data_IF_441115233507
#
_entry.id   IF_441115233507
#
_cell.length_a   1.000
_cell.length_b   1.000
_cell.length_c   1.000
_cell.angle_alpha   90.00
_cell.angle_beta   90.00
_cell.angle_gamma   90.00
#
_symmetry.space_group_name_H-M   'P 1'
#
loop_
_entity.id
_entity.type
_entity.pdbx_description
1 polymer ?
#
# COMPACT_ATOMS: atom_id res chain seq x y z
N UNK A 1 28.36 23.39 -44.64
CA UNK A 1 27.72 22.07 -43.61
C UNK A 1 28.19 22.85 -42.46
N UNK A 2 27.70 23.66 -41.94
CA UNK A 2 28.42 24.45 -39.80
C UNK A 2 27.83 22.64 -39.08
N UNK A 3 29.01 22.50 -38.27
CA UNK A 3 29.01 21.41 -37.49
C UNK A 3 28.26 22.70 -36.49
N UNK A 4 27.12 21.95 -35.99
CA UNK A 4 26.60 22.40 -34.71
C UNK A 4 27.40 22.15 -33.41
N UNK A 5 28.36 22.97 -32.83
CA UNK A 5 28.98 22.28 -31.53
C UNK A 5 28.23 22.28 -30.64
N UNK A 6 28.23 20.76 -30.31
CA UNK A 6 27.17 20.53 -29.05
C UNK A 6 27.43 21.04 -27.61
N UNK A 7 27.34 21.74 -27.19
CA UNK A 7 27.59 22.59 -25.93
C UNK A 7 27.68 21.37 -24.74
N UNK A 8 28.55 21.56 -23.66
CA UNK A 8 29.00 20.61 -22.84
C UNK A 8 27.48 20.53 -21.54
N UNK A 9 26.74 21.26 -21.64
CA UNK A 9 25.10 21.30 -21.20
C UNK A 9 24.59 20.74 -21.88
N UNK A 10 24.36 20.81 -23.06
CA UNK A 10 23.42 19.72 -24.20
C UNK A 10 23.79 18.49 -24.00
N UNK A 11 25.30 17.88 -23.49
CA UNK A 11 25.44 16.74 -23.76
C UNK A 11 24.98 16.40 -21.86
N UNK A 12 25.49 17.16 -21.21
CA UNK A 12 25.32 16.41 -19.85
C UNK A 12 23.19 16.52 -19.57
N UNK A 13 22.47 17.21 -19.98
CA UNK A 13 21.10 17.31 -19.86
C UNK A 13 20.85 15.99 -21.07
N UNK A 14 21.50 15.25 -21.79
CA UNK A 14 21.44 14.70 -22.51
C UNK A 14 21.87 13.12 -21.97
N UNK A 15 22.77 13.18 -20.90
CA UNK A 15 23.10 12.22 -20.41
C UNK A 15 21.92 11.73 -18.97
N UNK A 16 21.58 13.01 -18.60
CA UNK A 16 20.92 13.28 -17.44
C UNK A 16 19.38 12.40 -17.88
N UNK A 17 18.82 12.31 -18.99
CA UNK A 17 17.53 12.01 -19.54
C UNK A 17 17.90 10.80 -19.98
N UNK A 18 18.57 10.42 -20.51
CA UNK A 18 19.13 8.60 -20.36
C UNK A 18 19.27 8.65 -19.17
N UNK A 19 19.43 8.51 -18.37
CA UNK A 19 19.82 7.47 -17.21
C UNK A 19 18.44 7.81 -16.50
N UNK A 20 17.84 8.99 -16.46
CA UNK A 20 16.34 9.17 -15.58
C UNK A 20 15.52 8.23 -16.05
N UNK A 21 15.38 8.04 -17.30
CA UNK A 21 15.03 6.87 -18.50
C UNK A 21 15.42 5.65 -18.37
N UNK A 22 16.41 4.95 -18.19
CA UNK A 22 16.75 3.51 -17.78
C UNK A 22 16.56 3.29 -16.15
N UNK A 23 16.27 4.77 -15.25
CA UNK A 23 15.99 4.33 -14.44
C UNK A 23 14.51 3.89 -14.22
N UNK A 24 14.07 4.78 -14.74
CA UNK A 24 11.97 4.53 -14.91
C UNK A 24 12.48 3.41 -15.56
N UNK A 25 12.88 3.06 -16.39
CA UNK A 25 12.27 1.37 -17.38
C UNK A 25 12.74 0.23 -16.49
N UNK A 26 13.97 0.34 -15.48
CA UNK A 26 14.29 -0.52 -14.49
C UNK A 26 13.23 -0.68 -13.45
N UNK A 27 13.04 0.67 -12.57
CA UNK A 27 11.42 0.35 -11.77
C UNK A 27 10.60 -0.19 -12.51
N UNK A 28 9.97 -0.11 -14.11
CA UNK A 28 8.84 -0.87 -14.73
C UNK A 28 8.96 -1.98 -14.17
N UNK A 29 9.55 -2.44 -15.01
CA UNK A 29 10.31 -3.95 -15.26
C UNK A 29 10.55 -4.52 -13.74
N UNK A 30 10.87 -4.08 -12.49
CA UNK A 30 10.89 -4.60 -11.63
C UNK A 30 8.95 -4.33 -11.05
N UNK A 31 8.64 -3.72 -11.08
CA UNK A 31 7.04 -3.73 -10.97
C UNK A 31 6.18 -4.82 -11.61
N UNK A 32 6.53 -4.81 -12.82
CA UNK A 32 5.90 -5.79 -13.42
C UNK A 32 6.54 -7.02 -12.84
N UNK A 33 7.89 -7.51 -12.88
CA UNK A 33 7.94 -8.74 -12.34
C UNK A 33 6.82 -9.17 -10.56
N UNK A 34 6.90 -8.22 -10.02
CA UNK A 34 6.45 -8.22 -8.76
C UNK A 34 5.21 -8.23 -8.91
N UNK A 35 4.07 -7.80 -9.84
CA UNK A 35 3.01 -8.52 -10.36
C UNK A 35 2.75 -9.04 -11.08
N UNK A 36 3.62 -9.96 -11.59
CA UNK A 36 3.61 -11.50 -12.51
C UNK A 36 4.00 -12.27 -11.38
N UNK A 37 4.35 -11.77 -10.64
CA UNK A 37 5.15 -13.56 -9.52
C UNK A 37 4.72 -13.27 -8.14
N UNK A 38 3.65 -13.52 -8.33
CA UNK A 38 3.06 -13.75 -6.90
C UNK A 38 3.48 -15.08 -6.79
N UNK A 39 3.73 -15.30 -5.38
CA UNK A 39 4.46 -17.21 -5.18
C UNK A 39 2.43 -18.08 -4.84
N UNK A 40 2.45 -18.63 -5.11
CA UNK A 40 1.76 -19.94 -4.29
C UNK A 40 1.51 -19.53 -3.34
N UNK A 41 -0.32 -19.19 -2.62
CA UNK A 41 0.20 -19.31 -1.11
C UNK A 41 0.57 -20.66 -0.20
N UNK A 42 1.18 -20.37 1.29
CA UNK A 42 1.08 -21.45 1.92
C UNK A 42 0.60 -20.78 3.39
N UNK A 43 -0.57 -21.12 3.11
CA UNK A 43 -1.26 -20.66 4.39
C UNK A 43 -0.75 -21.37 5.68
N UNK A 44 -0.94 -20.70 6.81
CA UNK A 44 -0.40 -21.40 8.24
C UNK A 44 -1.93 -20.78 8.97
N UNK A 45 -1.76 -21.14 10.89
CA UNK A 45 -2.59 -20.56 11.21
C UNK A 45 -2.02 -19.53 11.95
N UNK A 46 -2.24 -18.30 12.27
CA UNK A 46 -1.47 -17.11 13.23
C UNK A 46 -2.74 -16.59 13.74
N UNK A 47 -2.07 -15.65 14.80
CA UNK A 47 -2.86 -15.22 16.05
C UNK A 47 -3.02 -13.17 15.01
N UNK A 48 -4.27 -12.99 15.06
CA UNK A 48 -4.43 -11.77 14.34
C UNK A 48 -3.89 -10.71 15.02
N UNK A 49 -3.76 -10.69 15.88
CA UNK A 49 -2.95 -9.38 17.19
C UNK A 49 -1.65 -9.06 17.30
N UNK A 50 -0.73 -10.40 17.32
CA UNK A 50 0.99 -10.08 17.45
C UNK A 50 1.12 -10.14 15.67
N UNK A 51 0.14 -10.56 14.88
CA UNK A 51 0.65 -10.21 13.69
C UNK A 51 0.35 -8.96 13.25
N UNK A 52 -0.36 -8.08 13.65
CA UNK A 52 -1.25 -6.59 13.76
C UNK A 52 0.40 -5.83 14.30
N UNK A 53 0.40 -6.22 15.30
CA UNK A 53 1.42 -5.39 16.54
C UNK A 53 2.59 -5.72 15.79
N UNK A 54 3.00 -6.63 15.50
CA UNK A 54 4.53 -6.33 14.14
C UNK A 54 4.49 -5.76 12.76
N UNK A 55 3.24 -5.52 12.05
CA UNK A 55 2.98 -4.90 10.83
C UNK A 55 3.09 -2.91 11.41
N UNK A 56 2.94 -3.25 12.83
CA UNK A 56 2.29 -1.38 12.89
C UNK A 56 4.21 -1.37 13.63
N UNK A 57 4.71 -2.04 14.14
CA UNK A 57 6.06 -1.70 14.62
C UNK A 57 6.78 -1.46 13.18
N UNK A 58 6.97 -2.33 12.22
CA UNK A 58 7.01 -2.10 11.14
C UNK A 58 6.99 -1.12 10.47
N UNK A 59 5.86 -0.53 10.10
CA UNK A 59 5.46 0.77 9.49
C UNK A 59 6.34 2.04 9.52
N UNK A 60 6.36 1.92 11.82
CA UNK A 60 6.55 2.84 12.60
C UNK A 60 8.34 2.88 12.48
N UNK A 61 9.02 2.07 11.74
CA UNK A 61 10.49 2.08 11.37
C UNK A 61 10.91 2.30 10.17
N UNK A 62 9.87 2.34 9.89
CA UNK A 62 10.18 2.64 8.14
C UNK A 62 9.82 4.45 8.02
N UNK A 63 9.46 4.39 8.75
CA UNK A 63 8.46 5.92 8.61
C UNK A 63 8.86 6.89 9.97
N UNK A 64 10.17 6.60 10.67
CA UNK A 64 10.73 7.42 12.10
C UNK A 64 9.66 9.03 12.29
N UNK A 65 10.15 9.14 11.17
CA UNK A 65 10.19 10.84 11.35
C UNK A 65 8.16 11.93 10.71
N UNK A 66 7.48 10.78 10.79
CA UNK A 66 6.02 10.90 10.85
C UNK A 66 5.64 10.71 12.14
N UNK A 67 4.98 11.82 12.32
CA UNK A 67 4.12 12.18 13.85
C UNK A 67 2.69 10.93 13.14
N UNK A 68 2.46 9.70 13.27
CA UNK A 68 1.01 9.21 13.03
C UNK A 68 1.07 8.29 14.55
N UNK A 69 -0.16 8.74 15.21
CA UNK A 69 -0.57 7.64 16.28
C UNK A 69 -1.55 6.73 15.35
N UNK A 70 -1.04 5.31 15.82
CA UNK A 70 -1.74 3.81 15.39
C UNK A 70 -2.61 3.09 17.01
N UNK A 71 -4.17 3.42 16.57
CA UNK A 71 -4.73 2.51 17.20
C UNK A 71 -5.26 0.92 16.62
N UNK A 72 -5.32 0.18 17.40
CA UNK A 72 -5.52 -1.69 17.42
C UNK A 72 -6.76 -1.55 18.54
N UNK A 73 -7.42 -2.07 17.18
CA UNK A 73 -8.96 -2.71 18.03
C UNK A 73 -9.11 -4.11 17.51
N UNK A 74 -8.38 -5.30 18.45
CA UNK A 74 -8.79 -6.87 17.81
C UNK A 74 -9.36 -7.63 18.55
N UNK A 75 -10.67 -8.00 18.23
CA UNK A 75 -11.96 -8.28 18.65
C UNK A 75 -12.42 -9.93 18.28
N UNK A 76 -12.14 -10.80 19.17
CA UNK A 76 -11.64 -11.40 20.13
C UNK A 76 -9.97 -11.21 20.18
N UNK A 77 -9.38 -11.11 21.59
CA UNK A 77 -8.13 -10.82 21.34
C UNK A 77 -7.47 -12.33 20.97
N UNK A 78 -7.51 -13.31 20.81
CA UNK A 78 -6.89 -14.50 20.29
C UNK A 78 -7.62 -14.92 18.84
N UNK A 79 -8.30 -13.69 18.47
CA UNK A 79 -8.80 -13.91 16.81
C UNK A 79 -7.42 -14.90 15.87
N UNK A 80 -7.54 -15.80 15.35
CA UNK A 80 -6.41 -16.43 14.35
C UNK A 80 -7.00 -16.77 13.07
N UNK A 81 -6.48 -16.18 12.16
CA UNK A 81 -6.37 -16.36 10.42
C UNK A 81 -5.67 -17.32 10.05
N UNK A 82 -6.37 -17.98 8.94
CA UNK A 82 -5.80 -19.64 8.23
C UNK A 82 -5.63 -18.47 6.89
N UNK A 83 -3.99 -18.41 6.48
CA UNK A 83 -3.72 -17.32 5.62
C UNK A 83 -2.32 -17.64 5.39
N UNK A 84 -1.56 -17.06 3.91
CA UNK A 84 -0.34 -17.00 3.86
C UNK A 84 0.11 -15.57 4.65
N UNK A 85 0.60 -15.94 5.86
CA UNK A 85 1.22 -14.36 6.89
C UNK A 85 2.14 -13.69 5.55
N UNK A 86 2.96 -14.27 5.24
CA UNK A 86 4.08 -12.90 4.45
C UNK A 86 3.21 -12.62 3.12
N UNK A 87 2.03 -13.05 2.45
CA UNK A 87 1.58 -12.43 1.81
C UNK A 87 0.45 -11.65 2.08
N UNK A 88 0.18 -12.12 3.57
CA UNK A 88 -0.82 -10.85 4.13
C UNK A 88 -0.12 -9.82 4.86
N UNK A 89 1.47 -9.93 5.49
CA UNK A 89 2.27 -8.96 5.75
C UNK A 89 2.28 -7.81 4.02
N UNK A 90 2.39 -8.41 2.95
CA UNK A 90 3.07 -7.27 1.90
C UNK A 90 1.76 -6.44 2.06
N UNK A 91 0.71 -7.24 1.94
CA UNK A 91 -0.82 -6.51 1.70
C UNK A 91 -0.81 -5.13 2.79
N UNK A 92 -0.91 -5.82 4.05
CA UNK A 92 -1.04 -4.94 5.56
C UNK A 92 0.27 -3.97 5.48
N UNK A 93 1.54 -4.04 5.01
CA UNK A 93 2.51 -3.16 4.98
C UNK A 93 1.90 -2.08 3.78
N UNK A 94 1.21 -2.30 2.30
CA UNK A 94 1.29 -1.33 1.88
C UNK A 94 0.47 -0.44 2.17
N UNK A 95 -0.94 -0.80 2.45
CA UNK A 95 -2.31 -0.13 3.03
C UNK A 95 -1.24 0.49 4.34
N UNK A 96 -0.80 0.76 5.75
CA UNK A 96 -0.09 1.33 5.96
C UNK A 96 0.53 2.13 5.71
N UNK A 97 1.64 1.95 4.76
CA UNK A 97 2.70 2.99 3.97
C UNK A 97 1.55 3.81 3.14
N UNK A 98 0.37 3.28 2.35
CA UNK A 98 -0.41 3.97 1.62
C UNK A 98 -0.90 5.41 2.62
N UNK A 99 -1.23 4.86 3.99
CA UNK A 99 -1.89 5.87 4.87
C UNK A 99 -1.42 7.03 5.46
N UNK A 100 0.26 5.92 5.45
CA UNK A 100 1.05 7.21 6.16
C UNK A 100 1.35 8.14 5.04
N UNK A 101 1.52 7.97 3.83
CA UNK A 101 1.91 8.78 2.99
C UNK A 101 0.75 9.84 2.40
N UNK A 102 -0.51 9.26 2.53
CA UNK A 102 -1.80 10.19 2.71
C UNK A 102 -1.65 11.36 4.25
N UNK A 103 -1.65 10.84 5.35
CA UNK A 103 -1.28 11.57 6.07
C UNK A 103 -0.50 12.76 5.87
N UNK A 104 1.21 12.31 5.34
CA UNK A 104 1.98 13.29 4.88
C UNK A 104 1.93 14.29 3.98
N UNK A 105 1.08 13.79 2.97
CA UNK A 105 0.44 14.49 1.87
C UNK A 105 -0.75 15.90 2.24
N UNK A 106 -1.28 15.86 3.14
CA UNK A 106 -2.22 16.70 4.17
C UNK A 106 -1.42 17.51 4.27
N UNK A 107 -2.24 19.20 3.62
CA UNK A 107 -1.82 20.22 3.72
C UNK A 107 -2.52 20.82 4.93
N UNK A 108 -2.74 20.45 6.11
CA UNK A 108 -2.95 20.77 7.18
C UNK A 108 -2.31 20.06 8.40
N UNK A 109 -1.50 20.80 8.41
CA UNK A 109 -0.24 20.45 9.30
C UNK A 109 -0.43 20.17 11.19
N UNK A 110 -1.93 21.49 11.34
CA UNK A 110 -2.12 21.26 12.35
C UNK A 110 -3.35 19.74 12.80
N UNK A 111 -3.33 19.07 11.92
CA UNK A 111 -3.97 17.74 12.22
C UNK A 111 -2.97 16.51 12.57
N UNK A 112 -3.40 16.18 14.01
CA UNK A 112 -2.43 15.00 14.39
C UNK A 112 -3.15 14.03 13.38
N UNK A 113 -1.89 12.86 12.33
CA UNK A 113 -2.24 11.93 11.96
C UNK A 113 -2.21 10.47 12.44
N UNK A 114 -3.58 9.77 12.36
CA UNK A 114 -4.15 8.48 13.16
C UNK A 114 -4.26 7.53 11.84
N UNK A 115 -4.01 6.50 11.99
CA UNK A 115 -4.38 5.28 11.41
C UNK A 115 -5.13 4.14 12.55
N UNK A 116 -6.29 4.19 12.28
CA UNK A 116 -7.08 2.50 13.01
C UNK A 116 -7.09 1.32 12.47
N UNK A 117 -6.89 0.29 13.08
CA UNK A 117 -6.77 -1.33 13.09
C UNK A 117 -7.45 -1.77 13.23
N UNK A 118 -8.70 -2.44 12.83
CA UNK A 118 -9.84 -3.26 13.46
C UNK A 118 -9.66 -4.41 12.82
N UNK A 119 -9.50 -5.40 13.74
CA UNK A 119 -9.72 -6.87 13.47
C UNK A 119 -11.20 -7.73 13.74
N UNK A 120 -11.80 -8.21 13.38
CA UNK A 120 -13.33 -8.92 13.88
C UNK A 120 -13.60 -10.12 12.95
N UNK A 121 -14.43 -10.96 13.69
CA UNK A 121 -15.59 -12.01 12.97
C UNK A 121 -16.71 -11.41 12.84
N UNK A 122 -17.15 -11.30 11.70
CA UNK A 122 -18.37 -10.87 11.24
C UNK A 122 -19.99 -12.43 11.29
N UNK A 123 -20.79 -11.73 11.08
CA UNK A 123 -21.86 -12.82 11.39
C UNK A 123 -21.85 -13.87 10.71
N UNK A 124 -21.15 -13.88 8.99
CA UNK A 124 -20.85 -14.99 8.33
C UNK A 124 -19.33 -15.37 8.42
N UNK A 125 -18.89 -15.47 9.40
CA UNK A 125 -17.87 -15.98 10.47
C UNK A 125 -16.66 -15.76 9.17
N UNK A 126 -16.93 -14.78 8.51
CA UNK A 126 -15.83 -13.98 7.77
C UNK A 126 -14.73 -13.04 8.54
N UNK A 127 -13.52 -13.06 8.77
CA UNK A 127 -12.30 -12.43 9.26
C UNK A 127 -12.24 -11.26 8.25
N UNK A 128 -12.55 -9.71 9.10
CA UNK A 128 -12.13 -8.60 8.17
C UNK A 128 -11.13 -7.68 8.89
N UNK A 129 -9.88 -7.58 8.72
CA UNK A 129 -8.99 -6.66 9.17
C UNK A 129 -9.97 -5.04 8.08
N UNK A 130 -9.89 -4.55 8.80
CA UNK A 130 -9.71 -2.69 8.21
C UNK A 130 -8.67 -1.75 8.81
N UNK A 131 -8.61 -1.12 7.94
CA UNK A 131 -7.48 -0.14 8.30
C UNK A 131 -7.49 1.33 7.64
N UNK A 132 -8.20 2.12 8.74
CA UNK A 132 -8.53 3.11 8.25
C UNK A 132 -7.48 4.35 8.54
N UNK A 133 -7.47 5.71 7.72
CA UNK A 133 -6.98 6.76 8.15
C UNK A 133 -7.57 8.01 7.84
N UNK A 134 -7.23 9.08 8.59
CA UNK A 134 -7.60 10.36 8.81
C UNK A 134 -6.82 11.55 7.40
N UNK A 135 -5.81 10.83 7.19
CA UNK A 135 -5.73 11.73 5.63
C UNK A 135 -6.89 12.30 4.47
N UNK A 136 -6.37 12.84 3.16
CA UNK A 136 -7.28 12.79 2.33
C UNK A 136 -8.19 11.86 2.20
N UNK A 137 -9.17 11.91 1.95
CA UNK A 137 -9.98 10.81 1.72
C UNK A 137 -9.82 10.78 -0.17
N UNK A 138 -9.98 9.63 -0.48
CA UNK A 138 -9.52 9.37 -1.80
C UNK A 138 -10.79 9.37 -2.93
N UNK A 139 -11.00 10.26 -3.62
CA UNK A 139 -12.09 11.05 -4.29
C UNK A 139 -12.79 9.83 -5.41
N UNK A 140 -13.95 10.26 -5.45
CA UNK A 140 -14.98 9.17 -6.31
C UNK A 140 -14.65 8.68 -7.60
N UNK A 141 -14.39 9.74 -8.13
CA UNK A 141 -13.68 8.97 -9.66
C UNK A 141 -12.28 8.71 -9.66
N UNK A 142 -11.86 8.43 -8.91
CA UNK A 142 -10.23 7.99 -8.44
C UNK A 142 -10.71 6.57 -7.83
N UNK A 143 -11.68 6.21 -7.05
CA UNK A 143 -11.94 5.25 -6.32
C UNK A 143 -12.04 4.30 -7.10
N UNK A 144 -12.48 3.96 -8.63
CA UNK A 144 -12.61 3.21 -9.16
C UNK A 144 -11.33 2.33 -9.91
N UNK A 145 -10.66 3.54 -10.34
CA UNK A 145 -9.33 2.95 -10.59
C UNK A 145 -8.45 2.91 -9.56
N UNK A 146 -8.04 2.91 -8.69
CA UNK A 146 -7.25 3.09 -7.32
C UNK A 146 -6.57 0.92 -7.28
N UNK A 147 -7.16 0.48 -8.21
CA UNK A 147 -7.01 -1.34 -8.23
C UNK A 147 -6.20 -1.35 -9.34
N UNK A 148 -6.40 -0.48 -10.48
CA UNK A 148 -6.11 -0.86 -11.66
C UNK A 148 -4.51 -1.06 -11.67
N UNK A 149 -3.76 -1.98 -12.19
CA UNK A 149 -2.05 -1.93 -12.25
C UNK A 149 -2.10 -1.02 -13.07
N UNK A 150 -0.76 -0.04 -12.59
CA UNK A 150 -0.09 1.05 -12.86
C UNK A 150 -0.62 2.48 -13.02
N UNK A 151 -2.07 2.58 -12.57
CA UNK A 151 -3.00 3.53 -11.91
C UNK A 151 -2.06 4.64 -10.70
N UNK A 152 -2.03 5.70 -10.93
CA UNK A 152 -1.19 5.79 -9.75
C UNK A 152 -1.19 7.53 -9.60
N UNK A 153 -1.98 8.34 -8.54
CA UNK A 153 -1.93 9.66 -8.23
C UNK A 153 -0.44 10.43 -7.73
N UNK A 154 0.29 9.90 -7.26
CA UNK A 154 1.60 9.88 -6.24
C UNK A 154 2.51 10.36 -7.62
N UNK A 155 3.29 11.57 -7.13
CA UNK A 155 4.72 11.42 -8.01
C UNK A 155 5.29 10.23 -7.80
N UNK A 156 6.11 9.63 -8.43
CA UNK A 156 7.15 8.52 -8.35
C UNK A 156 6.85 7.50 -7.84
N UNK A 157 5.31 7.37 -7.61
CA UNK A 157 4.87 5.40 -7.67
C UNK A 157 4.17 5.04 -8.35
N UNK A 158 4.32 4.05 -8.47
CA UNK A 158 4.78 2.32 -9.05
C UNK A 158 3.48 2.44 -10.04
N UNK A 159 2.23 2.26 -9.24
CA UNK A 159 0.64 1.96 -9.39
C UNK A 159 0.23 0.68 -9.45
N UNK A 160 1.42 -0.13 -8.49
CA UNK A 160 0.88 -1.30 -8.63
C UNK A 160 0.62 -2.15 -7.22
N UNK A 161 1.02 -1.25 -6.32
CA UNK A 161 0.92 -1.45 -4.66
C UNK A 161 -0.69 -2.07 -4.60
N UNK A 162 -1.71 -1.57 -4.77
CA UNK A 162 -3.15 -1.94 -4.26
C UNK A 162 -3.25 -3.52 -5.46
N UNK A 163 -3.18 -2.64 -6.21
CA UNK A 163 -3.88 -4.16 -7.69
C UNK A 163 -3.32 -5.30 -6.93
N UNK A 164 -1.44 -5.38 -6.79
CA UNK A 164 -0.78 -6.71 -6.17
C UNK A 164 -1.72 -7.23 -5.01
N UNK A 165 -1.80 -6.33 -4.09
CA UNK A 165 -2.70 -6.28 -2.66
C UNK A 165 -3.93 -7.06 -2.77
N UNK A 166 -4.70 -6.41 -4.00
CA UNK A 166 -6.03 -7.23 -4.20
C UNK A 166 -5.81 -8.36 -5.29
N UNK A 167 -4.79 -8.62 -6.08
CA UNK A 167 -4.64 -10.18 -6.44
C UNK A 167 -4.25 -11.15 -4.59
N UNK A 168 -3.36 -10.81 -4.41
CA UNK A 168 -3.11 -11.77 -2.94
C UNK A 168 -4.01 -11.42 -2.45
N UNK A 169 -4.75 -11.10 -2.06
CA UNK A 169 -6.46 -11.52 -1.54
C UNK A 169 -7.30 -12.16 -2.00
N UNK A 170 -7.52 -12.06 -3.51
CA UNK A 170 -8.06 -13.20 -4.10
C UNK A 170 -6.99 -14.84 -4.14
N UNK A 171 -6.43 -14.89 -4.28
CA UNK A 171 -5.30 -15.47 -4.38
C UNK A 171 -5.56 -16.64 -3.00
N UNK A 172 -5.79 -15.43 -1.52
CA UNK A 172 -5.68 -16.15 -0.65
C UNK A 172 -7.26 -16.32 -0.07
N UNK A 173 -7.95 -16.29 -1.40
CA UNK A 173 -9.69 -16.79 -0.98
C UNK A 173 -10.49 -15.38 -0.15
N UNK A 174 -9.75 -14.61 -0.07
CA UNK A 174 -10.30 -13.37 0.23
C UNK A 174 -11.02 -12.36 -0.74
N UNK A 175 -11.12 -11.21 -0.28
CA UNK A 175 -11.10 -9.86 -0.77
C UNK A 175 -10.50 -8.19 -0.18
N UNK A 176 -10.02 -7.38 -0.76
CA UNK A 176 -9.60 -6.15 -0.65
C UNK A 176 -10.81 -4.85 -1.52
N UNK A 177 -10.92 -4.38 -0.50
CA UNK A 177 -12.06 -3.24 -1.08
C UNK A 177 -11.77 -1.94 -0.30
N UNK A 178 -12.10 -0.73 -0.79
CA UNK A 178 -12.55 0.46 -0.31
C UNK A 178 -13.75 1.08 0.15
N UNK A 179 -13.66 1.04 1.39
CA UNK A 179 -15.49 1.68 2.06
C UNK A 179 -15.05 3.00 1.74
N UNK A 180 -16.31 3.40 1.49
CA UNK A 180 -16.79 4.78 0.86
C UNK A 180 -17.31 5.88 2.19
N UNK A 181 -16.59 7.22 2.65
CA UNK A 181 -16.74 7.63 3.72
C UNK A 181 -15.92 8.84 3.51
N UNK A 182 -15.98 9.50 4.72
CA UNK A 182 -14.62 10.68 5.33
C UNK A 182 -13.62 10.35 5.44
N UNK A 183 -13.04 9.32 6.08
CA UNK A 183 -11.77 8.73 6.04
C UNK A 183 -11.37 7.64 4.71
N UNK A 184 -10.14 7.72 4.70
CA UNK A 184 -9.93 6.36 3.48
C UNK A 184 -9.87 4.93 4.86
N UNK A 185 -10.87 4.15 4.11
CA UNK A 185 -10.65 2.91 4.78
C UNK A 185 -10.74 1.54 4.14
N UNK A 186 -9.68 1.17 4.02
CA UNK A 186 -9.47 -0.26 3.33
C UNK A 186 -9.52 -1.74 4.09
N UNK A 187 -10.61 -2.62 3.73
CA UNK A 187 -11.42 -3.96 4.65
C UNK A 187 -10.47 -5.08 4.01
N UNK A 188 -10.10 -5.92 4.07
CA UNK A 188 -9.52 -7.20 3.78
C UNK A 188 -10.57 -8.10 4.50
N UNK A 189 -11.27 -8.91 3.16
CA UNK A 189 -11.76 -9.98 3.84
C UNK A 189 -11.18 -11.27 3.96
N UNK A 190 -11.39 -12.25 4.41
CA UNK A 190 -11.02 -13.59 4.30
C UNK A 190 -12.07 -14.36 5.22
N UNK A 191 -12.53 -15.57 3.96
CA UNK A 191 -13.87 -16.20 3.96
C UNK A 191 -13.06 -17.63 4.83
#
# INVERSE_FOLDING_TARGET
LTEAQVSKEEIRNGLQTISSTGKGLLSFVESYRKFTRIPTPKPSLFYVKSFIERMVELARHQHPDVRVTFHTDIAPSDLILYADENLVSQVVINLLKNAIQAIESDKNTDKEGHINIRAYCNEAEAILIEISNNGPAIPNDIAEHIFIPFFTTKEGGSGIGLSISRQIMRLSGGNLSLLPGKETTFILKFN
#
